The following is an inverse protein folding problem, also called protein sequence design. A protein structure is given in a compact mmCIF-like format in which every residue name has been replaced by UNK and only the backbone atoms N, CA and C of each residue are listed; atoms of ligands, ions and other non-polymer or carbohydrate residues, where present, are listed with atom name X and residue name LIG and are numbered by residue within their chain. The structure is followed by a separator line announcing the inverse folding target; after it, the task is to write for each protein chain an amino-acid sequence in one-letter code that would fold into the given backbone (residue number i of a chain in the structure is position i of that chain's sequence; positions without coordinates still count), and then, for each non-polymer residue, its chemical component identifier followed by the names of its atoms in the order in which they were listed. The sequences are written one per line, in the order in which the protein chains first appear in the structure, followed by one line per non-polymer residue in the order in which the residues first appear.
data_IF_279564922629
#
_entry.id   IF_279564922629
#
_cell.length_a   1.000
_cell.length_b   1.000
_cell.length_c   1.000
_cell.angle_alpha   90.00
_cell.angle_beta   90.00
_cell.angle_gamma   90.00
#
_symmetry.space_group_name_H-M   'P 1'
#
loop_
_entity.id
_entity.type
_entity.pdbx_description
1 polymer ?
#
# COMPACT_ATOMS: atom_id res chain seq x y z
N UNK A 1 3.53 -21.59 12.59
CA UNK A 1 4.56 -22.61 11.89
C UNK A 1 5.70 -22.10 12.96
N UNK A 2 5.74 -22.73 14.18
CA UNK A 2 7.41 -22.23 14.62
C UNK A 2 8.57 -22.44 14.17
N UNK A 3 9.02 -21.51 14.54
CA UNK A 3 10.60 -21.58 13.90
C UNK A 3 11.32 -21.06 13.01
N UNK A 4 10.22 -19.84 12.13
CA UNK A 4 10.18 -19.34 10.03
C UNK A 4 10.33 -18.16 11.19
N UNK A 5 11.78 -17.19 10.63
CA UNK A 5 11.89 -15.49 10.26
C UNK A 5 9.92 -14.70 9.84
N UNK A 6 9.19 -14.37 10.43
CA UNK A 6 7.98 -13.50 9.42
C UNK A 6 8.49 -12.27 9.18
N UNK A 7 8.05 -12.10 7.88
CA UNK A 7 8.31 -10.77 7.36
C UNK A 7 6.45 -10.61 7.12
N UNK A 8 6.39 -9.34 7.31
CA UNK A 8 5.11 -8.07 6.76
C UNK A 8 5.33 -7.22 6.29
N UNK A 9 4.53 -6.71 5.51
CA UNK A 9 4.40 -5.67 4.39
C UNK A 9 2.85 -5.04 4.97
N UNK A 10 3.16 -3.62 4.86
CA UNK A 10 2.02 -2.85 5.54
C UNK A 10 1.94 -1.91 3.94
N UNK A 11 1.20 -1.74 3.28
CA UNK A 11 0.74 -0.74 2.29
C UNK A 11 0.00 0.44 2.58
N UNK A 12 -0.35 1.49 2.22
CA UNK A 12 -1.24 2.83 2.91
C UNK A 12 -1.85 3.08 1.15
N UNK A 13 -2.89 3.52 1.30
CA UNK A 13 -3.55 3.82 0.51
C UNK A 13 -3.12 5.41 0.09
N UNK A 14 -3.62 6.07 -1.33
CA UNK A 14 -2.91 6.92 -1.46
C UNK A 14 -2.94 7.48 -3.45
N UNK A 15 -3.56 6.66 -4.03
CA UNK A 15 -4.09 6.93 -5.33
C UNK A 15 -2.35 6.47 -5.81
N UNK A 16 -2.51 7.37 -7.63
CA UNK A 16 -1.05 7.91 -8.19
C UNK A 16 0.31 7.68 -7.28
N UNK A 17 0.12 8.28 -5.93
CA UNK A 17 0.66 8.14 -4.86
C UNK A 17 1.72 6.71 -4.86
N UNK A 18 0.84 6.00 -4.73
CA UNK A 18 1.64 4.58 -4.17
C UNK A 18 2.60 3.97 -5.16
N UNK A 19 3.03 4.84 -6.38
CA UNK A 19 4.26 4.62 -6.75
C UNK A 19 5.51 4.74 -5.97
N UNK A 20 5.22 6.03 -5.32
CA UNK A 20 6.07 6.07 -4.29
C UNK A 20 6.23 4.94 -3.32
N UNK A 21 5.50 4.47 -3.04
CA UNK A 21 5.60 3.08 -2.25
C UNK A 21 6.39 1.44 -2.76
N UNK A 22 6.05 1.71 -4.64
CA UNK A 22 6.46 0.86 -5.17
C UNK A 22 7.83 1.12 -4.95
N UNK A 23 8.33 2.46 -5.32
CA UNK A 23 9.90 2.31 -5.88
C UNK A 23 10.85 2.61 -4.44
N UNK A 24 9.99 2.87 -3.29
CA UNK A 24 10.79 2.38 -2.14
C UNK A 24 10.73 1.00 -1.57
N UNK A 25 9.58 0.07 -1.71
CA UNK A 25 9.49 -1.37 -2.05
C UNK A 25 11.11 -1.37 -2.73
N UNK A 26 10.83 -1.33 -4.35
CA UNK A 26 11.70 -1.84 -5.21
C UNK A 26 13.21 -1.51 -4.35
N UNK A 27 13.64 -0.37 -3.62
CA UNK A 27 14.87 -0.41 -3.31
C UNK A 27 15.17 -1.52 -2.17
N UNK A 28 14.15 -1.33 -1.33
CA UNK A 28 14.32 -2.89 -0.10
C UNK A 28 14.30 -4.17 -1.16
N UNK A 29 14.13 -4.31 -1.74
CA UNK A 29 14.17 -5.74 -2.61
C UNK A 29 15.32 -5.70 -3.22
N UNK A 30 15.96 -4.65 -4.16
CA UNK A 30 17.30 -4.78 -3.98
C UNK A 30 18.02 -4.88 -3.16
N UNK A 31 18.26 -4.03 -1.96
CA UNK A 31 18.92 -4.30 -0.92
C UNK A 31 19.10 -5.76 -0.52
N UNK A 32 17.87 -6.60 -1.06
CA UNK A 32 18.33 -7.83 -0.59
C UNK A 32 18.86 -8.51 -1.32
N UNK A 33 18.92 -8.94 -2.59
CA UNK A 33 19.67 -9.07 -3.82
C UNK A 33 19.46 -8.12 -4.78
N UNK A 34 20.83 -7.34 -5.13
CA UNK A 34 20.64 -6.93 -6.11
C UNK A 34 20.80 -7.37 -7.69
N UNK A 35 21.74 -8.64 -7.79
CA UNK A 35 21.21 -8.68 -9.18
C UNK A 35 20.07 -9.66 -9.52
N UNK A 36 19.62 -10.50 -8.15
CA UNK A 36 17.81 -11.23 -8.78
C UNK A 36 17.36 -10.65 -7.48
N UNK A 37 16.58 -9.39 -7.49
CA UNK A 37 15.86 -9.02 -6.24
C UNK A 37 14.74 -10.15 -6.28
N UNK A 38 14.45 -10.98 -4.86
CA UNK A 38 13.41 -12.07 -4.79
C UNK A 38 11.94 -11.36 -4.70
N UNK A 39 11.18 -12.52 -5.59
CA UNK A 39 9.48 -11.61 -5.33
C UNK A 39 9.10 -10.97 -4.37
N UNK A 40 8.11 -10.12 -4.15
CA UNK A 40 7.44 -9.64 -2.55
C UNK A 40 6.98 -11.35 -1.81
N UNK A 41 6.36 -11.66 -2.99
CA UNK A 41 4.84 -13.24 -2.31
C UNK A 41 6.36 -14.13 -1.66
N UNK A 42 7.61 -13.81 -1.74
CA UNK A 42 8.50 -15.54 -1.26
C UNK A 42 9.38 -14.95 -1.06
N UNK A 43 9.23 -13.43 -0.39
CA UNK A 43 10.12 -12.74 0.58
C UNK A 43 9.32 -12.43 1.94
N UNK A 44 8.01 -11.89 2.06
CA UNK A 44 6.63 -11.92 2.99
C UNK A 44 6.00 -12.95 2.93
N UNK A 45 5.59 -12.85 4.15
CA UNK A 45 4.67 -13.97 4.48
C UNK A 45 3.46 -13.56 4.78
N UNK A 46 3.17 -12.35 5.16
CA UNK A 46 2.18 -11.07 4.83
C UNK A 46 2.01 -10.19 4.04
N UNK A 47 1.14 -9.67 3.24
CA UNK A 47 0.87 -8.58 2.19
C UNK A 47 -0.23 -7.77 3.05
N UNK A 48 -0.28 -7.07 3.42
CA UNK A 48 -1.81 -5.87 3.84
C UNK A 48 -1.71 -4.37 2.82
N UNK A 49 -2.71 -3.80 2.21
CA UNK A 49 -3.01 -2.73 1.85
C UNK A 49 -4.31 -2.27 1.73
N UNK A 50 -4.39 -0.74 1.90
CA UNK A 50 -5.57 -0.01 1.47
C UNK A 50 -5.70 0.31 0.61
N UNK A 51 -6.89 0.97 -0.07
CA UNK A 51 -6.89 1.32 -1.39
C UNK A 51 -6.15 1.25 -2.47
N UNK A 52 -5.20 2.52 -2.97
CA UNK A 52 -3.72 1.40 -4.07
C UNK A 52 -3.12 0.58 -3.56
N UNK A 53 -2.21 0.98 -2.05
CA UNK A 53 -2.17 -0.54 -1.26
C UNK A 53 -2.59 -1.80 -1.24
N UNK A 54 -3.64 -2.07 -1.41
CA UNK A 54 -4.21 -2.93 -1.82
C UNK A 54 -4.56 -3.63 -3.07
N UNK A 55 -4.63 -2.73 -3.94
CA UNK A 55 -4.53 -3.24 -5.39
C UNK A 55 -2.91 -3.54 -5.78
N UNK A 56 -2.10 -2.77 -4.62
CA UNK A 56 -0.48 -3.41 -4.77
C UNK A 56 -0.16 -4.75 -3.94
N UNK A 57 -0.98 -4.87 -3.07
CA UNK A 57 -0.94 -6.15 -2.23
C UNK A 57 -1.26 -7.46 -3.01
N UNK A 58 -2.55 -7.33 -3.94
CA UNK A 58 -3.12 -8.21 -4.38
C UNK A 58 -1.74 -8.64 -5.86
N UNK A 59 -1.36 -7.41 -6.64
CA UNK A 59 -0.69 -7.67 -7.75
C UNK A 59 0.61 -8.39 -7.20
N UNK A 60 1.47 -8.00 -6.04
CA UNK A 60 2.11 -8.42 -5.35
C UNK A 60 1.94 -9.90 -4.65
N UNK A 61 1.08 -9.91 -3.71
CA UNK A 61 1.18 -11.37 -3.34
C UNK A 61 -0.06 -12.31 -4.04
N UNK A 62 -1.03 -12.22 -4.20
CA UNK A 62 -2.10 -12.97 -4.95
C UNK A 62 -1.51 -13.60 -6.69
N UNK A 63 -0.97 -12.15 -7.33
CA UNK A 63 -0.76 -12.30 -8.80
C UNK A 63 0.60 -12.72 -9.10
N UNK A 64 1.33 -12.58 -8.12
CA UNK A 64 2.90 -13.57 -7.72
C UNK A 64 3.89 -12.42 -8.82
N UNK A 65 3.53 -10.89 -8.89
CA UNK A 65 4.48 -10.14 -9.61
C UNK A 65 5.33 -9.70 -9.10
N UNK A 66 6.42 -9.64 -9.74
CA UNK A 66 7.86 -8.83 -9.31
C UNK A 66 7.56 -7.13 -9.05
N UNK A 67 8.26 -7.02 -8.60
CA UNK A 67 8.35 -5.33 -8.27
C UNK A 67 8.35 -4.39 -10.09
N UNK A 68 8.90 -4.64 -10.67
CA UNK A 68 8.93 -4.21 -12.00
C UNK A 68 7.57 -4.12 -12.95
N UNK A 69 7.11 -5.60 -12.76
CA UNK A 69 5.75 -6.04 -13.12
C UNK A 69 4.96 -5.51 -12.73
N UNK A 70 4.79 -4.91 -11.43
CA UNK A 70 3.85 -4.66 -10.83
C UNK A 70 4.03 -2.81 -11.12
N UNK A 71 4.81 -2.34 -10.99
CA UNK A 71 4.87 -0.81 -11.10
C UNK A 71 4.40 -0.80 -12.30
N UNK A 72 4.94 -1.54 -13.91
CA UNK A 72 4.11 -1.67 -15.00
C UNK A 72 3.12 -1.57 -15.39
N UNK A 73 1.96 -2.35 -14.43
CA UNK A 73 0.80 -2.73 -14.39
C UNK A 73 -0.44 -1.67 -13.65
N UNK A 74 0.55 -1.40 -12.54
CA UNK A 74 -0.12 0.05 -11.84
C UNK A 74 -0.06 1.10 -12.62
N UNK A 75 1.00 1.49 -13.44
CA UNK A 75 0.68 2.83 -14.68
C UNK A 75 0.28 2.63 -15.54
N UNK A 76 -0.16 1.42 -15.72
CA UNK A 76 -0.97 1.12 -17.31
C UNK A 76 -2.65 1.13 -16.80
N UNK A 77 -2.61 0.54 -15.72
CA UNK A 77 -3.82 0.31 -14.84
C UNK A 77 -4.62 1.83 -14.45
N UNK A 78 -3.87 3.20 -13.92
CA UNK A 78 -3.98 4.47 -13.13
C UNK A 78 -4.12 4.99 -14.65
N UNK A 79 -3.56 5.10 -16.12
CA UNK A 79 -3.88 5.77 -16.81
C UNK A 79 -5.23 5.17 -17.14
N UNK A 80 -5.30 3.74 -17.54
CA UNK A 80 -6.56 3.77 -17.86
C UNK A 80 -7.71 3.81 -17.37
N UNK A 81 -7.54 3.95 -15.96
CA UNK A 81 -8.95 4.46 -14.68
C UNK A 81 -8.52 6.42 -14.84
N UNK A 82 -7.61 6.85 -15.16
CA UNK A 82 -7.58 8.14 -14.69
C UNK A 82 -7.56 9.42 -15.57
N UNK A 83 -7.80 8.51 -17.25
CA UNK A 83 -7.67 9.19 -18.26
C UNK A 83 -8.98 10.34 -19.22
N UNK A 84 -9.91 10.17 -18.27
CA UNK A 84 -11.26 10.14 -18.43
C UNK A 84 -12.07 11.04 -17.46
N UNK A 85 -11.76 12.48 -17.11
CA UNK A 85 -12.82 12.93 -16.14
C UNK A 85 -14.60 12.87 -17.00
N UNK A 86 -15.33 12.84 -15.83
CA UNK A 86 -16.57 13.13 -15.89
C UNK A 86 -16.65 14.28 -15.70
N UNK A 87 -17.18 15.02 -16.61
CA UNK A 87 -17.95 16.36 -16.21
C UNK A 87 -19.11 16.23 -15.36
N UNK A 88 -18.37 16.23 -13.79
CA UNK A 88 -19.29 16.52 -12.72
C UNK A 88 -20.83 17.43 -12.59
N UNK A 89 -21.47 16.42 -12.89
CA UNK A 89 -23.12 16.39 -12.99
C UNK A 89 -23.33 16.68 -11.37
N UNK A 90 -23.75 17.81 -10.55
CA UNK A 90 -24.68 18.07 -9.63
C UNK A 90 -25.96 17.84 -10.20
N UNK A 91 -26.35 16.03 -9.09
CA UNK A 91 -27.60 15.70 -9.34
C UNK A 91 -28.83 16.79 -8.82
N UNK A 92 -29.95 16.37 -9.40
CA UNK A 92 -31.16 17.26 -8.78
C UNK A 92 -31.22 17.86 -7.52
N UNK A 93 -30.79 16.66 -6.82
CA UNK A 93 -30.96 17.06 -4.95
C UNK A 93 -29.50 17.27 -4.34
N UNK A 94 -28.40 18.38 -4.96
CA UNK A 94 -27.04 18.56 -4.73
C UNK A 94 -26.14 17.56 -4.12
N UNK A 95 -26.23 16.44 -4.48
CA UNK A 95 -25.04 15.31 -4.33
C UNK A 95 -24.34 15.20 -5.08
N UNK A 96 -23.35 14.90 -5.03
CA UNK A 96 -21.91 14.79 -5.40
C UNK A 96 -21.78 13.41 -6.13
N UNK A 97 -22.10 13.49 -7.49
CA UNK A 97 -21.44 12.25 -8.32
C UNK A 97 -20.60 11.93 -8.61
N UNK A 98 -19.81 10.74 -8.79
CA UNK A 98 -18.49 9.74 -8.89
C UNK A 98 -18.23 10.24 -10.17
N UNK A 99 -16.75 10.81 -9.39
CA UNK A 99 -15.78 11.62 -10.64
C UNK A 99 -14.98 10.69 -11.89
N UNK A 100 -15.25 9.37 -11.49
CA UNK A 100 -14.79 8.13 -12.59
C UNK A 100 -15.67 6.80 -12.64
N UNK A 101 -15.59 6.20 -13.57
CA UNK A 101 -16.31 5.16 -14.07
C UNK A 101 -16.04 3.22 -13.18
N UNK A 102 -16.55 2.96 -12.51
CA UNK A 102 -16.65 2.23 -11.66
C UNK A 102 -16.39 0.60 -12.43
N UNK A 103 -17.00 0.59 -13.99
CA UNK A 103 -17.05 -0.35 -15.16
C UNK A 103 -15.52 -0.22 -15.13
N UNK A 104 -14.88 0.95 -15.73
CA UNK A 104 -13.78 1.15 -16.06
C UNK A 104 -12.59 0.39 -15.32
N UNK A 105 -12.70 0.78 -14.01
CA UNK A 105 -11.87 0.12 -13.18
C UNK A 105 -11.92 -1.12 -12.64
N UNK A 106 -13.19 -1.94 -13.02
CA UNK A 106 -13.36 -3.11 -12.80
C UNK A 106 -12.88 -3.82 -14.34
N UNK A 107 -12.80 -3.27 -15.30
CA UNK A 107 -12.17 -3.74 -16.65
C UNK A 107 -10.89 -3.84 -16.26
N UNK A 108 -10.14 -2.64 -16.25
CA UNK A 108 -8.68 -2.50 -16.10
C UNK A 108 -7.88 -3.89 -14.81
N UNK A 109 -8.76 -3.96 -13.59
CA UNK A 109 -8.51 -4.78 -12.91
C UNK A 109 -8.58 -6.26 -13.59
N UNK A 110 -9.06 -6.51 -14.55
CA UNK A 110 -9.92 -7.76 -15.18
C UNK A 110 -8.44 -8.39 -15.87
N UNK A 111 -8.40 -7.58 -16.62
CA UNK A 111 -7.23 -6.80 -18.00
C UNK A 111 -5.91 -7.29 -17.18
N UNK A 112 -5.48 -6.58 -15.60
CA UNK A 112 -4.37 -7.35 -15.03
C UNK A 112 -4.51 -8.67 -14.66
N UNK A 113 -5.36 -9.31 -13.89
CA UNK A 113 -5.52 -10.58 -13.69
C UNK A 113 -5.36 -11.80 -14.91
N UNK A 114 -5.84 -11.27 -15.91
CA UNK A 114 -5.91 -12.12 -17.45
C UNK A 114 -5.09 -12.02 -17.26
N UNK A 115 -4.22 -11.00 -17.60
CA UNK A 115 -2.32 -10.63 -17.98
C UNK A 115 -1.51 -12.10 -17.35
N UNK A 116 -1.85 -12.41 -16.04
CA UNK A 116 -1.39 -13.78 -15.12
C UNK A 116 -1.55 -15.00 -15.95
N UNK A 117 -2.74 -15.06 -16.57
CA UNK A 117 -3.18 -16.31 -16.88
C UNK A 117 -4.43 -16.76 -16.41
N UNK A 118 -4.79 -16.06 -15.40
CA UNK A 118 -5.67 -16.49 -14.33
C UNK A 118 -6.97 -16.09 -15.10
N UNK A 119 -8.02 -16.82 -14.34
CA UNK A 119 -9.49 -17.05 -14.23
C UNK A 119 -9.78 -15.24 -13.98
N UNK A 120 -10.50 -14.35 -14.51
CA UNK A 120 -11.01 -13.40 -14.54
C UNK A 120 -12.26 -13.32 -12.96
N UNK A 121 -12.54 -14.81 -12.42
CA UNK A 121 -13.61 -14.60 -11.63
C UNK A 121 -12.38 -15.43 -10.20
N UNK A 122 -11.15 -15.77 -10.95
CA UNK A 122 -10.39 -16.60 -9.57
C UNK A 122 -10.78 -15.67 -8.32
N UNK A 123 -10.73 -17.02 -7.62
CA UNK A 123 -10.91 -16.27 -6.17
C UNK A 123 -9.60 -16.05 -5.00
N UNK A 124 -9.85 -14.93 -4.50
CA UNK A 124 -8.44 -13.87 -3.72
C UNK A 124 -8.27 -14.96 -2.38
N UNK A 125 -8.79 -15.92 -1.82
CA UNK A 125 -8.61 -16.68 -0.83
C UNK A 125 -8.88 -18.57 -1.57
N UNK A 126 -8.19 -19.08 -1.44
CA UNK A 126 -8.77 -20.55 -1.68
C UNK A 126 -10.14 -21.02 -0.65
N UNK A 127 -11.20 -21.61 -0.94
CA UNK A 127 -12.00 -22.08 -0.31
C UNK A 127 -11.94 -22.60 0.81
N UNK A 128 -11.22 -22.22 1.90
CA UNK A 128 -10.78 -23.31 3.30
C UNK A 128 -11.81 -23.26 4.26
N UNK A 129 -13.21 -23.44 3.55
CA UNK A 129 -14.07 -23.61 4.56
C UNK A 129 -14.56 -22.66 5.20
N UNK A 130 -14.61 -21.22 4.42
CA UNK A 130 -15.35 -20.36 4.75
C UNK A 130 -16.49 -20.12 3.44
N UNK A 131 -17.71 -19.84 3.95
CA UNK A 131 -18.78 -19.74 3.24
C UNK A 131 -18.98 -18.42 2.50
N UNK A 132 -18.20 -17.33 2.56
CA UNK A 132 -17.94 -16.34 1.54
C UNK A 132 -16.63 -16.76 1.08
N UNK A 133 -16.59 -16.78 0.08
CA UNK A 133 -15.99 -16.56 -1.21
C UNK A 133 -15.89 -14.95 -2.23
N UNK A 134 -14.54 -14.75 -2.12
CA UNK A 134 -14.23 -13.18 -2.69
C UNK A 134 -13.46 -13.50 -4.04
N UNK A 135 -13.79 -13.22 -4.82
CA UNK A 135 -12.70 -12.58 -6.30
C UNK A 135 -11.87 -11.92 -6.62
N UNK A 136 -11.02 -11.87 -6.65
CA UNK A 136 -9.35 -11.54 -7.20
C UNK A 136 -10.11 -9.77 -7.55
N UNK A 137 -11.21 -9.88 -8.27
CA UNK A 137 -11.14 -8.25 -8.92
C UNK A 137 -12.67 -7.31 -8.07
N UNK A 138 -12.93 -8.38 -6.92
CA UNK A 138 -14.13 -7.46 -6.75
C UNK A 138 -13.61 -7.15 -5.12
N UNK A 139 -12.50 -7.98 -4.86
CA UNK A 139 -11.53 -7.25 -3.60
C UNK A 139 -10.90 -5.67 -4.07
N UNK A 140 -10.16 -6.02 -5.16
CA UNK A 140 -9.50 -5.22 -5.77
C UNK A 140 -10.29 -4.09 -6.26
N UNK A 141 -11.43 -4.12 -6.27
CA UNK A 141 -12.75 -2.85 -6.59
C UNK A 141 -13.02 -2.22 -5.18
N UNK A 142 -13.42 -2.88 -4.57
CA UNK A 142 -14.08 -2.66 -2.78
C UNK A 142 -13.04 -2.35 -2.43
N UNK A 143 -11.71 -2.20 -2.41
CA UNK A 143 -10.36 -1.55 -1.32
C UNK A 143 -10.36 -0.49 -2.34
N UNK A 144 -10.57 -0.44 -3.59
CA UNK A 144 -10.24 0.88 -4.49
C UNK A 144 -11.03 2.01 -4.64
N UNK A 145 -12.17 1.50 -4.01
CA UNK A 145 -13.65 2.24 -3.98
C UNK A 145 -14.25 4.04 -3.43
N UNK A 146 -12.99 4.82 -3.67
CA UNK A 146 -12.49 6.11 -3.09
C UNK A 146 -13.84 6.66 -2.94
N UNK A 147 -14.16 7.12 -2.10
CA UNK A 147 -15.48 8.02 -1.46
C UNK A 147 -15.20 8.93 -2.19
N UNK A 148 -16.10 9.81 -2.97
CA UNK A 148 -16.23 10.42 -4.49
C UNK A 148 -15.96 10.77 -5.68
N UNK A 149 -15.06 9.24 -5.42
CA UNK A 149 -13.80 9.22 -6.99
C UNK A 149 -14.99 7.79 -7.54
N UNK A 150 -15.48 6.68 -6.94
CA UNK A 150 -15.73 5.65 -7.41
C UNK A 150 -17.13 5.11 -6.35
N UNK A 151 -18.29 4.96 -6.95
CA UNK A 151 -19.45 4.26 -6.61
C UNK A 151 -18.88 3.10 -6.09
N UNK A 152 -19.68 2.04 -4.53
CA UNK A 152 -19.30 1.34 -4.03
C UNK A 152 -19.99 0.03 -4.62
N UNK A 153 -19.18 -0.89 -3.93
CA UNK A 153 -19.73 -2.16 -4.75
C UNK A 153 -19.99 -3.17 -3.87
N UNK A 154 -20.91 -4.17 -4.64
CA UNK A 154 -21.64 -5.29 -3.38
C UNK A 154 -21.37 -6.24 -3.62
N UNK A 155 -20.98 -7.33 -2.38
CA UNK A 155 -20.15 -8.51 -2.59
C UNK A 155 -21.18 -9.19 -1.78
N UNK A 156 -21.21 -10.36 -2.37
CA UNK A 156 -21.66 -11.75 -1.69
C UNK A 156 -22.99 -11.69 -2.27
N UNK A 157 -24.00 -12.63 -1.30
CA UNK A 157 -25.40 -13.09 -1.65
C UNK A 157 -26.31 -12.04 -1.36
N UNK A 158 -26.12 -11.51 0.01
CA UNK A 158 -26.46 -10.34 0.83
C UNK A 158 -26.76 -9.07 0.23
N UNK A 159 -25.74 -9.05 -0.86
CA UNK A 159 -25.51 -7.10 -1.37
C UNK A 159 -24.84 -6.62 -0.37
N UNK A 160 -23.60 -7.29 0.63
CA UNK A 160 -23.14 -5.92 1.65
C UNK A 160 -22.54 -4.97 0.67
N UNK A 161 -22.65 -3.81 1.31
CA UNK A 161 -21.91 -2.54 0.58
C UNK A 161 -20.46 -2.43 0.84
N UNK A 162 -19.42 -2.53 0.01
CA UNK A 162 -18.00 -1.81 0.11
C UNK A 162 -17.54 -0.90 0.19
N UNK A 163 -16.84 0.33 0.61
CA UNK A 163 -16.69 1.36 0.17
C UNK A 163 -14.76 1.19 0.91
N UNK A 164 -14.18 2.02 0.09
CA UNK A 164 -12.26 2.31 0.54
C UNK A 164 -12.79 2.45 2.01
N UNK A 165 -11.23 1.67 2.56
CA UNK A 165 -11.05 1.63 3.82
C UNK A 165 -9.85 2.97 4.06
N UNK A 166 -9.75 3.85 3.32
CA UNK A 166 -8.38 4.77 3.46
C UNK A 166 -9.42 6.10 4.14
N UNK A 167 -10.77 6.21 4.53
CA UNK A 167 -11.25 6.85 5.41
C UNK A 167 -11.07 6.40 7.04
N UNK A 168 -11.10 4.95 6.76
CA UNK A 168 -11.27 4.46 8.14
C UNK A 168 -10.00 3.99 9.03
N UNK A 169 -8.88 3.12 7.88
CA UNK A 169 -7.71 2.64 7.79
C UNK A 169 -6.89 2.71 6.59
N UNK A 170 -6.65 4.11 6.00
CA UNK A 170 -5.78 4.34 5.40
C UNK A 170 -3.96 3.24 5.36
N UNK A 171 -3.72 3.70 6.83
CA UNK A 171 -2.68 2.74 6.86
C UNK A 171 -2.77 1.56 7.71
N UNK A 172 -3.01 0.56 6.83
CA UNK A 172 -3.32 -1.02 7.51
C UNK A 172 -2.48 -1.49 8.26
N UNK A 173 -1.01 -1.31 8.46
CA UNK A 173 -0.46 -1.51 9.75
C UNK A 173 -1.23 -2.40 11.18
N UNK A 174 -2.25 -1.71 11.41
CA UNK A 174 -2.94 -2.60 12.98
C UNK A 174 -3.85 -3.54 12.52
N UNK A 175 -4.04 -3.60 11.56
CA UNK A 175 -5.02 -4.72 10.55
C UNK A 175 -4.02 -5.89 10.30
N UNK A 176 -3.37 -5.81 9.79
CA UNK A 176 -2.07 -6.49 8.93
C UNK A 176 -1.63 -7.09 10.43
N UNK A 177 -0.95 -6.47 11.45
CA UNK A 177 -0.38 -7.14 12.79
C UNK A 177 -1.90 -7.93 13.60
N UNK A 178 -3.06 -7.32 13.70
CA UNK A 178 -4.45 -8.31 14.15
C UNK A 178 -4.43 -9.30 13.32
N UNK A 179 -4.47 -9.28 11.96
CA UNK A 179 -4.34 -11.06 11.58
C UNK A 179 -3.00 -11.96 11.58
N UNK A 180 -2.36 -11.12 11.85
CA UNK A 180 -0.88 -12.04 12.21
C UNK A 180 -1.08 -12.27 13.53
N UNK A 181 -1.32 -11.96 14.59
CA UNK A 181 -1.51 -12.15 15.87
C UNK A 181 -2.97 -13.44 15.90
N UNK A 182 -3.73 -12.73 14.97
CA UNK A 182 -5.29 -14.26 15.33
C UNK A 182 -4.67 -15.64 14.04
N UNK A 183 -3.40 -15.18 13.44
CA UNK A 183 -2.73 -16.81 12.62
C UNK A 183 -2.32 -17.80 13.81
N UNK A 184 -1.29 -16.98 14.35
CA UNK A 184 -0.24 -17.68 14.99
C UNK A 184 0.35 -17.21 16.61
N UNK A 185 -0.70 -16.38 17.38
CA UNK A 185 -0.49 -15.59 18.83
C UNK A 185 0.31 -14.22 18.93
N UNK A 186 0.39 -13.22 19.92
CA UNK A 186 0.53 -12.48 20.28
C UNK A 186 2.48 -12.62 20.17
N UNK A 187 2.25 -13.32 21.35
CA UNK A 187 3.88 -13.84 21.91
C UNK A 187 4.84 -14.57 20.95
N UNK A 188 4.33 -15.43 19.95
CA UNK A 188 4.87 -15.70 18.90
C UNK A 188 5.06 -15.43 18.15
N UNK A 189 4.33 -14.22 17.64
CA UNK A 189 4.64 -13.09 16.60
C UNK A 189 5.93 -12.69 17.07
N UNK A 190 5.35 -11.56 18.07
CA UNK A 190 6.76 -10.81 18.54
C UNK A 190 7.87 -11.78 18.67
N UNK A 191 8.27 -12.77 18.96
CA UNK A 191 9.39 -13.40 18.92
C UNK A 191 10.00 -14.35 17.75
N UNK A 192 8.94 -14.63 16.74
CA UNK A 192 9.57 -15.06 15.42
C UNK A 192 9.80 -13.60 14.50
N UNK A 193 9.07 -12.47 14.78
CA UNK A 193 9.06 -11.74 13.56
C UNK A 193 10.36 -11.14 13.23
N UNK A 194 10.32 -11.24 11.82
CA UNK A 194 12.05 -10.78 11.49
C UNK A 194 11.91 -8.92 10.97
N UNK A 195 10.79 -8.83 10.36
CA UNK A 195 10.32 -7.58 9.63
C UNK A 195 9.17 -7.45 9.61
N UNK A 196 8.57 -5.84 10.22
CA UNK A 196 7.49 -5.52 10.18
C UNK A 196 7.86 -4.05 9.06
N UNK A 197 7.14 -3.98 7.69
CA UNK A 197 7.59 -3.14 6.84
C UNK A 197 6.34 -2.18 6.73
N UNK A 198 6.23 -0.48 7.11
CA UNK A 198 4.88 -0.23 6.66
C UNK A 198 5.87 1.16 5.39
N UNK A 199 4.96 1.37 4.73
CA UNK A 199 5.61 1.99 3.44
C UNK A 199 4.03 3.17 3.08
N UNK A 200 4.20 4.18 3.22
CA UNK A 200 3.37 5.21 3.04
C UNK A 200 3.18 6.12 1.51
N UNK A 201 2.09 6.59 1.67
CA UNK A 201 2.38 7.18 0.23
C UNK A 201 2.54 8.93 0.17
N UNK A 202 3.14 9.01 0.91
CA UNK A 202 3.86 10.32 1.37
C UNK A 202 3.46 11.24 2.20
N UNK A 203 3.64 12.29 2.58
CA UNK A 203 3.17 13.63 3.38
C UNK A 203 2.63 15.03 3.08
N UNK A 204 1.83 15.31 3.06
CA UNK A 204 1.36 16.77 2.64
C UNK A 204 2.52 17.79 3.32
N UNK A 205 2.51 18.93 2.33
CA UNK A 205 3.20 20.08 3.09
C UNK A 205 2.51 20.91 3.84
N UNK A 206 3.39 21.89 4.59
CA UNK A 206 2.45 22.68 5.49
C UNK A 206 1.74 24.05 4.38
N UNK A 207 1.86 23.74 3.73
CA UNK A 207 0.98 25.03 3.05
C UNK A 207 -0.40 24.41 2.46
N UNK A 208 -1.28 25.12 3.20
CA UNK A 208 -2.74 24.96 2.82
C UNK A 208 -3.37 24.32 1.53
N UNK A 209 -3.97 23.49 1.31
CA UNK A 209 -3.87 22.73 0.54
C UNK A 209 -4.87 24.27 -0.96
N UNK A 210 -5.11 24.94 -1.87
CA UNK A 210 -5.56 25.56 -2.76
C UNK A 210 -6.55 24.89 -3.76
N UNK A 211 -7.80 25.42 -3.87
CA UNK A 211 -8.87 25.24 -4.07
C UNK A 211 -9.43 24.51 -5.54
N UNK A 212 -9.64 23.34 -5.73
CA UNK A 212 -10.70 22.91 -6.86
C UNK A 212 -11.69 21.83 -6.53
N UNK A 213 -12.17 20.89 -5.16
CA UNK A 213 -13.05 20.55 -5.22
C UNK A 213 -12.61 20.03 -3.36
N UNK A 214 -13.80 20.71 -2.70
CA UNK A 214 -13.77 20.95 -1.13
C UNK A 214 -13.66 19.23 -0.53
N UNK A 215 -14.79 18.59 -1.27
CA UNK A 215 -14.91 17.03 -0.93
C UNK A 215 -13.41 15.89 -0.83
N UNK A 216 -12.44 16.47 -1.67
CA UNK A 216 -11.62 15.54 -2.45
C UNK A 216 -11.13 15.87 -1.15
N UNK A 217 -10.57 17.21 -1.40
CA UNK A 217 -9.23 18.05 -0.49
C UNK A 217 -9.66 17.60 1.30
N UNK A 218 -11.27 17.24 1.42
CA UNK A 218 -11.01 17.30 3.12
C UNK A 218 -10.53 15.27 3.15
N UNK A 219 -10.77 14.81 1.59
CA UNK A 219 -10.80 13.00 1.96
C UNK A 219 -9.63 12.99 2.26
N UNK A 220 -8.30 13.06 1.50
CA UNK A 220 -7.14 13.48 1.02
C UNK A 220 -6.34 14.22 2.61
N UNK A 221 -7.08 15.22 3.47
CA UNK A 221 -6.70 15.43 4.77
C UNK A 221 -7.52 14.54 5.58
N UNK A 222 -8.15 14.30 5.58
CA UNK A 222 -8.52 13.00 6.47
C UNK A 222 -7.72 11.84 6.55
N UNK A 223 -7.44 11.12 5.01
CA UNK A 223 -6.69 10.16 4.63
C UNK A 223 -5.34 10.16 5.48
N UNK A 224 -4.17 11.92 5.30
CA UNK A 224 -2.99 11.76 5.31
C UNK A 224 -2.82 12.18 7.30
N UNK A 225 -4.04 12.44 7.48
CA UNK A 225 -3.98 12.39 8.95
C UNK A 225 -3.94 11.36 9.59
N UNK A 226 -5.19 10.67 9.42
CA UNK A 226 -5.22 9.39 9.74
C UNK A 226 -4.08 8.46 9.65
N UNK A 227 -3.17 8.43 8.44
CA UNK A 227 -2.10 7.90 8.42
C UNK A 227 -1.02 7.54 9.27
N UNK A 228 -0.66 9.35 9.78
CA UNK A 228 0.04 9.51 10.66
C UNK A 228 0.03 9.56 11.95
N UNK A 229 -1.01 9.51 12.41
CA UNK A 229 -1.53 9.06 13.74
C UNK A 229 -1.61 7.60 14.09
N UNK A 230 -2.02 6.82 12.82
CA UNK A 230 -1.73 5.04 13.26
C UNK A 230 -0.67 5.21 13.37
N UNK A 231 0.16 5.64 12.20
CA UNK A 231 1.96 4.67 12.19
C UNK A 231 2.58 5.57 13.76
N UNK A 232 2.28 6.83 14.24
CA UNK A 232 2.85 7.10 15.44
C UNK A 232 2.19 6.13 16.85
N UNK A 233 1.16 6.28 16.47
CA UNK A 233 -0.04 5.31 17.67
C UNK A 233 0.47 3.79 18.14
N UNK A 234 0.72 3.30 16.56
CA UNK A 234 1.16 1.98 16.51
C UNK A 234 3.11 1.73 17.08
N UNK A 235 3.42 2.88 16.59
CA UNK A 235 5.09 2.78 16.91
C UNK A 235 4.98 2.95 18.77
N UNK A 236 3.79 3.77 19.21
CA UNK A 236 4.08 3.58 20.91
C UNK A 236 3.09 2.32 21.57
N UNK A 237 2.32 1.99 20.75
CA UNK A 237 1.57 0.56 21.07
C UNK A 237 2.87 -0.64 20.89
N UNK A 238 3.95 -0.86 19.92
CA UNK A 238 4.55 -1.71 19.58
C UNK A 238 6.31 -1.17 19.61
N UNK A 239 6.78 -0.28 20.48
CA UNK A 239 8.07 0.27 20.57
C UNK A 239 9.41 -0.74 20.82
N UNK A 240 8.71 -1.56 21.61
CA UNK A 240 10.00 -2.57 21.56
C UNK A 240 10.28 -3.20 20.15
N UNK A 241 9.21 -3.28 18.82
CA UNK A 241 9.49 -4.00 18.24
C UNK A 241 10.44 -3.01 17.16
N UNK A 242 10.27 -1.32 17.30
CA UNK A 242 10.83 -0.11 17.08
C UNK A 242 12.84 -0.34 17.21
N UNK A 243 12.30 -0.52 19.05
CA UNK A 243 13.74 -0.23 19.38
C UNK A 243 14.56 -1.54 19.13
N UNK A 244 14.35 -2.60 18.74
CA UNK A 244 14.71 -3.49 18.20
C UNK A 244 15.00 -3.83 17.12
N UNK A 245 14.24 -2.77 15.85
CA UNK A 245 14.86 -2.44 14.49
C UNK A 245 14.21 -3.81 14.04
N UNK A 246 12.91 -4.20 14.40
CA UNK A 246 12.34 -5.18 13.62
C UNK A 246 11.03 -4.44 12.65
N UNK A 247 10.55 -3.29 13.02
CA UNK A 247 9.67 -2.28 12.72
C UNK A 247 10.10 -1.36 11.68
N UNK A 248 9.74 -0.90 10.75
CA UNK A 248 10.12 -0.05 9.95
C UNK A 248 8.79 0.81 9.47
N UNK A 249 9.17 2.06 9.36
CA UNK A 249 8.29 3.19 8.69
C UNK A 249 8.53 3.45 7.68
N UNK A 250 8.73 3.61 6.35
CA UNK A 250 9.26 4.46 4.91
C UNK A 250 7.77 4.83 4.52
N UNK A 251 8.46 6.85 4.69
CA UNK A 251 7.68 7.58 4.13
C UNK A 251 8.39 8.86 3.73
N UNK A 252 7.98 9.23 2.48
CA UNK A 252 8.15 9.89 1.92
C UNK A 252 8.29 11.76 2.31
N UNK A 253 8.40 12.19 3.01
CA UNK A 253 7.71 13.39 3.87
C UNK A 253 8.04 14.54 2.70
N UNK A 254 6.80 15.64 3.73
CA UNK A 254 6.41 16.93 2.86
C UNK A 254 6.31 16.91 1.24
N UNK A 255 5.41 17.19 0.87
CA UNK A 255 5.00 17.90 -0.95
C UNK A 255 4.64 16.34 -1.70
N UNK A 256 4.26 15.69 -1.43
CA UNK A 256 4.25 14.33 -1.86
C UNK A 256 2.76 14.42 -2.14
N UNK A 257 1.87 14.62 -0.57
CA UNK A 257 0.82 14.14 -0.56
C UNK A 257 -0.01 15.65 -1.00
N UNK A 258 0.81 16.75 -1.53
CA UNK A 258 0.48 17.53 -1.99
C UNK A 258 -0.39 16.98 -3.49
N UNK A 259 0.10 15.88 -4.11
CA UNK A 259 -0.18 15.47 -5.61
C UNK A 259 -1.63 14.69 -5.21
N UNK A 260 -2.46 15.19 -6.02
CA UNK A 260 -3.71 14.92 -5.95
C UNK A 260 -3.62 13.66 -6.71
N UNK A 261 -5.07 12.26 -6.00
CA UNK A 261 -4.98 11.16 -5.95
C UNK A 261 -4.87 10.44 -7.65
N UNK A 262 -5.39 11.44 -8.29
CA UNK A 262 -5.29 10.88 -9.81
C UNK A 262 -4.82 11.62 -10.70
N UNK A 263 -3.31 12.30 -10.50
CA UNK A 263 -2.84 13.36 -11.07
C UNK A 263 -1.17 12.52 -12.03
N UNK A 264 -1.69 11.48 -12.71
CA UNK A 264 -1.00 10.80 -13.70
C UNK A 264 -0.20 11.34 -14.47
N UNK A 265 0.26 12.28 -14.45
CA UNK A 265 0.97 12.92 -15.15
C UNK A 265 2.21 13.87 -14.29
N UNK A 266 1.97 13.29 -12.90
CA UNK A 266 2.80 13.56 -11.88
C UNK A 266 4.06 12.38 -11.33
N UNK A 267 4.01 11.59 -11.88
CA UNK A 267 5.02 10.26 -12.30
C UNK A 267 6.03 10.59 -11.77
N UNK A 268 6.64 11.62 -12.71
CA UNK A 268 8.43 11.92 -12.74
C UNK A 268 8.32 12.86 -11.69
N UNK A 269 7.50 13.37 -10.94
CA UNK A 269 7.66 14.38 -9.47
C UNK A 269 7.48 13.33 -8.45
N UNK A 270 7.10 11.95 -8.92
CA UNK A 270 6.94 11.63 -7.10
C UNK A 270 7.75 10.26 -7.50
N UNK A 271 8.63 10.03 -8.58
CA UNK A 271 9.90 9.69 -8.68
C UNK A 271 11.03 9.98 -8.36
N UNK A 272 10.84 11.66 -8.40
CA UNK A 272 12.05 12.53 -8.12
C UNK A 272 12.50 12.44 -6.64
N UNK A 273 10.77 12.63 -6.13
CA UNK A 273 10.63 12.93 -4.72
C UNK A 273 11.12 11.69 -4.02
N UNK A 274 10.97 10.59 -4.32
CA UNK A 274 10.90 9.16 -3.53
C UNK A 274 12.46 8.70 -3.72
N UNK A 275 13.00 9.13 -4.72
CA UNK A 275 14.60 8.88 -5.29
C UNK A 275 15.07 9.49 -4.65
N UNK A 276 15.06 11.15 -4.12
CA UNK A 276 15.82 11.93 -3.00
C UNK A 276 15.77 11.46 -1.69
N UNK A 277 14.32 10.86 -1.35
CA UNK A 277 13.97 10.40 -0.29
C UNK A 277 15.01 9.40 0.19
N UNK A 278 15.22 8.29 -0.72
CA UNK A 278 15.49 7.17 -0.61
C UNK A 278 17.26 7.14 -0.83
N UNK A 279 17.64 8.09 -1.11
CA UNK A 279 19.40 8.67 -1.47
C UNK A 279 19.55 9.45 -0.24
N UNK A 280 18.91 9.47 1.24
CA UNK A 280 19.54 10.44 2.08
C UNK A 280 20.09 8.80 2.86
N UNK A 281 20.90 9.30 3.64
CA UNK A 281 22.21 8.27 4.24
C UNK A 281 20.92 7.80 5.93
N UNK A 282 20.22 8.61 6.45
CA UNK A 282 19.41 8.10 7.42
C UNK A 282 18.40 6.92 7.02
N UNK A 283 17.79 6.63 5.61
CA UNK A 283 17.09 5.86 5.30
C UNK A 283 17.81 4.58 4.26
N UNK A 284 18.97 4.89 3.72
CA UNK A 284 20.22 4.04 3.10
C UNK A 284 20.65 3.09 4.52
N UNK A 285 20.70 3.63 5.48
CA UNK A 285 21.07 3.04 7.20
C UNK A 285 19.89 2.42 7.31
N UNK A 286 18.80 2.99 7.71
CA UNK A 286 17.84 2.05 7.95
C UNK A 286 17.24 0.79 6.97
N UNK A 287 16.93 1.08 5.66
CA UNK A 287 17.35 0.04 5.07
C UNK A 287 18.45 -1.06 4.79
N UNK A 288 19.25 -1.12 4.99
CA UNK A 288 20.31 -1.64 5.26
C UNK A 288 20.35 -2.68 6.36
N UNK A 289 19.74 -1.97 7.68
CA UNK A 289 19.67 -2.64 9.00
C UNK A 289 17.87 -3.34 8.83
N UNK A 290 17.16 -3.09 7.65
CA UNK A 290 15.70 -3.61 7.57
C UNK A 290 15.90 -5.44 7.06
N UNK A 291 17.37 -5.42 5.99
CA UNK A 291 17.26 -6.57 5.12
C UNK A 291 18.13 -7.05 5.62
N UNK A 292 19.12 -6.62 7.01
CA UNK A 292 20.28 -7.77 8.02
C UNK A 292 21.33 -7.21 6.88
N UNK A 293 21.91 -6.39 6.30
CA UNK A 293 22.76 -6.37 5.32
C UNK A 293 23.66 -5.22 6.44
N UNK A 294 24.44 -5.06 7.40
CA UNK A 294 24.79 -4.51 8.14
C UNK A 294 26.53 -4.64 7.40
N UNK A 295 27.17 -3.04 7.29
CA UNK A 295 28.26 -3.30 6.90
C UNK A 295 29.49 -3.65 8.29
N UNK A 296 30.12 -5.11 7.96
CA UNK A 296 31.14 -5.42 9.01
C UNK A 296 31.82 -4.36 9.23
N UNK A 297 31.75 -3.30 9.65
CA UNK A 297 32.82 -2.55 10.38
C UNK A 297 33.43 -3.03 11.97
N UNK A 298 34.22 -4.20 11.41
CA UNK A 298 35.43 -4.63 12.54
C UNK A 298 35.96 -3.08 13.07
N UNK A 299 35.81 -2.25 14.26
CA UNK A 299 35.78 -1.70 14.58
C UNK A 299 36.82 -1.89 15.88
N UNK A 300 37.80 -2.35 15.16
CA UNK A 300 39.33 -3.19 16.34
C UNK A 300 39.21 -1.77 17.60
N UNK A 301 38.93 -1.69 18.60
CA UNK A 301 39.32 -0.36 19.35
C UNK A 301 40.12 -0.86 20.00
N UNK A 302 41.51 -0.87 19.70
CA UNK A 302 42.50 -1.33 20.59
C UNK A 302 42.79 0.16 21.94
N UNK A 303 42.26 -0.35 22.87
CA UNK A 303 42.74 0.67 24.36
C UNK A 303 44.21 0.39 24.64
N UNK A 304 44.64 1.38 24.68
CA UNK A 304 46.30 1.52 24.90
C UNK A 304 46.47 1.57 26.52
#
# INVERSE_FOLDING_TARGET
MPGRDLNLLSLDGGGVRGLSSLYTLQRIMESIDPEDPPKPCDYFDMIGGTSTGGLIAIMLGRLRMTIDECIQAYIELSEEIFHKKRRIPVNAKGDLKERYDSKTLEIAIKKVIRSRDMDEDALLKDPQGTKVTVRIWEAARATSAASTFFDPIQIGENGQRFLDGGTVANNPVRQLWGEAVDMIDQQALTNDLNCLISIGTGEPSYKGFDDTVMGIVNTLSSIATETEETANSFHQEQSRLFDKRVCYRYNVPRGMGDIGLAETEQRAAIKSMTDAYLQSELIQSSMRSCVGVEPMYSLAIIDK
#
